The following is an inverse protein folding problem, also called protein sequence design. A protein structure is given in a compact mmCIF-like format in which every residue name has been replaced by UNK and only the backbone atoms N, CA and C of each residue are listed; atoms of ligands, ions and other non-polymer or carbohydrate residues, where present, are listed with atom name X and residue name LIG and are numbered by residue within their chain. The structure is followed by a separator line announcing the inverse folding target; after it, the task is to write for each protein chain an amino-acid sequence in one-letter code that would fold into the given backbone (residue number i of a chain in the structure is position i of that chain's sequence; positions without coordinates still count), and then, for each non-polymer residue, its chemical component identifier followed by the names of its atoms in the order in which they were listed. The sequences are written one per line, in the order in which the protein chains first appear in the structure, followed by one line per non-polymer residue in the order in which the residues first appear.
data_IF_913035359879
#
_entry.id   IF_913035359879
#
_cell.length_a   1.000
_cell.length_b   1.000
_cell.length_c   1.000
_cell.angle_alpha   90.00
_cell.angle_beta   90.00
_cell.angle_gamma   90.00
#
_symmetry.space_group_name_H-M   'P 1'
#
loop_
_entity.id
_entity.type
_entity.pdbx_description
1 polymer ?
#
# COMPACT_ATOMS: atom_id res chain seq x y z
N UNK A 1 25.73 -2.43 9.00
CA UNK A 1 25.80 -2.63 7.30
C UNK A 1 25.07 -3.84 6.93
N UNK A 2 23.61 -4.02 6.56
CA UNK A 2 23.10 -5.07 6.29
C UNK A 2 23.06 -5.38 5.06
N UNK A 3 23.04 -6.72 4.77
CA UNK A 3 23.60 -7.63 3.66
C UNK A 3 22.58 -7.17 2.66
N UNK A 4 23.98 -6.69 1.55
CA UNK A 4 23.07 -6.96 0.04
C UNK A 4 22.38 -8.27 -0.76
N UNK A 5 21.49 -8.68 -0.18
CA UNK A 5 20.32 -9.24 -1.06
C UNK A 5 19.99 -8.78 -1.88
N UNK A 6 20.40 -9.62 -3.28
CA UNK A 6 19.80 -8.92 -4.17
C UNK A 6 18.79 -8.79 -4.66
N UNK A 7 17.89 -7.47 -4.89
CA UNK A 7 16.69 -7.38 -5.23
C UNK A 7 16.08 -7.72 -6.51
N UNK A 8 15.06 -8.70 -6.96
CA UNK A 8 15.14 -9.09 -8.10
C UNK A 8 14.24 -8.09 -8.67
N UNK A 9 13.10 -7.37 -7.94
CA UNK A 9 12.08 -6.99 -8.26
C UNK A 9 11.75 -5.95 -6.95
N UNK A 10 11.08 -4.63 -7.33
CA UNK A 10 10.21 -3.79 -6.54
C UNK A 10 8.90 -3.15 -6.76
N UNK A 11 7.78 -3.71 -6.06
CA UNK A 11 6.49 -3.28 -6.52
C UNK A 11 6.19 -2.66 -5.59
N UNK A 12 5.00 -1.44 -6.29
CA UNK A 12 4.46 -0.11 -5.40
C UNK A 12 3.08 -0.75 -5.67
N UNK A 13 2.50 -0.73 -4.62
CA UNK A 13 1.00 -0.93 -4.70
C UNK A 13 0.45 -0.38 -3.84
N UNK A 14 -0.85 0.29 -3.98
CA UNK A 14 -1.46 1.00 -3.62
C UNK A 14 -3.08 0.02 -2.59
N UNK A 15 -3.15 -0.04 -1.54
CA UNK A 15 -4.33 -1.28 -0.74
C UNK A 15 -4.91 -0.35 0.27
N UNK A 16 -6.29 -0.89 0.65
CA UNK A 16 -6.77 -0.24 1.61
C UNK A 16 -6.55 -1.25 2.82
N UNK A 17 -6.01 -0.46 3.61
CA UNK A 17 -5.88 -0.39 5.19
C UNK A 17 -6.79 -1.83 6.21
N UNK A 18 -6.21 -2.92 5.94
CA UNK A 18 -7.06 -3.45 6.84
C UNK A 18 -7.97 -4.49 5.72
N UNK A 19 -7.83 -3.97 4.66
CA UNK A 19 -8.95 -4.62 3.49
C UNK A 19 -8.22 -5.05 2.36
N UNK A 20 -6.86 -5.53 2.93
CA UNK A 20 -6.35 -6.59 1.37
C UNK A 20 -6.98 -8.06 0.94
N UNK A 21 -7.39 -7.99 -0.17
CA UNK A 21 -7.56 -9.32 -0.77
C UNK A 21 -6.69 -9.54 -1.87
N UNK A 22 -6.67 -10.61 -2.08
CA UNK A 22 -5.93 -10.85 -3.46
C UNK A 22 -6.25 -11.13 -4.23
N UNK A 23 -7.04 -9.82 -4.68
CA UNK A 23 -7.98 -9.75 -5.96
C UNK A 23 -6.97 -9.10 -7.31
N UNK A 24 -7.20 -8.79 -8.43
CA UNK A 24 -6.70 -8.70 -9.46
C UNK A 24 -5.65 -7.57 -9.79
N UNK A 25 -5.44 -6.61 -8.57
CA UNK A 25 -4.08 -5.88 -8.80
C UNK A 25 -3.17 -6.36 -7.47
N UNK A 26 -3.27 -6.64 -6.58
CA UNK A 26 -2.36 -8.06 -5.66
C UNK A 26 -1.85 -8.92 -6.21
N UNK A 27 -2.99 -9.74 -6.55
CA UNK A 27 -2.35 -11.15 -7.25
C UNK A 27 -1.35 -11.16 -8.08
N UNK A 28 -1.81 -11.03 -9.36
CA UNK A 28 -1.04 -10.97 -10.53
C UNK A 28 0.55 -10.11 -10.22
N UNK A 29 0.08 -8.84 -9.61
CA UNK A 29 1.39 -8.46 -9.40
C UNK A 29 2.24 -9.03 -8.57
N UNK A 30 1.78 -9.51 -7.43
CA UNK A 30 3.15 -10.26 -6.36
C UNK A 30 2.84 -12.05 -6.94
N UNK A 31 2.07 -12.60 -7.82
CA UNK A 31 2.08 -13.84 -8.19
C UNK A 31 3.44 -13.85 -9.42
N UNK A 32 3.27 -12.93 -10.05
CA UNK A 32 4.25 -13.11 -10.94
C UNK A 32 5.87 -13.30 -10.83
N UNK A 33 6.10 -12.83 -9.27
CA UNK A 33 7.72 -12.84 -8.55
C UNK A 33 7.49 -13.61 -7.85
N UNK A 34 6.35 -14.84 -7.91
CA UNK A 34 6.70 -15.96 -6.74
C UNK A 34 6.71 -15.90 -5.36
N UNK A 35 5.56 -14.82 -4.99
CA UNK A 35 5.99 -13.92 -3.50
C UNK A 35 4.36 -14.94 -3.08
N UNK A 36 4.23 -15.24 -1.93
CA UNK A 36 2.90 -15.74 -1.14
C UNK A 36 2.19 -14.52 -0.88
N UNK A 37 1.36 -14.59 -2.09
CA UNK A 37 0.15 -13.99 -1.52
C UNK A 37 -0.83 -13.43 -0.13
N UNK A 38 -1.23 -14.59 -0.16
CA UNK A 38 -1.90 -15.17 1.55
C UNK A 38 -1.17 -14.23 2.44
N UNK A 39 0.21 -14.81 3.05
CA UNK A 39 1.11 -13.84 3.79
C UNK A 39 1.37 -12.78 3.65
N UNK A 40 0.98 -11.82 2.74
CA UNK A 40 1.53 -10.50 2.22
C UNK A 40 -0.27 -9.98 2.72
N UNK A 41 -1.05 -10.29 2.59
CA UNK A 41 -2.29 -10.21 2.60
C UNK A 41 -2.79 -9.93 3.85
N UNK A 42 -2.73 -11.13 5.13
CA UNK A 42 -2.19 -11.04 7.09
C UNK A 42 -1.58 -10.50 7.01
N UNK A 43 -0.38 -10.49 6.97
CA UNK A 43 1.09 -9.58 7.59
C UNK A 43 0.60 -7.80 6.94
N UNK A 44 0.23 -7.94 6.11
CA UNK A 44 -0.50 -6.11 5.28
C UNK A 44 -1.84 -6.37 6.39
N UNK A 45 -2.84 -6.38 6.38
CA UNK A 45 -3.97 -6.32 7.49
C UNK A 45 -3.80 -6.12 8.75
N UNK A 46 -2.88 -6.83 9.22
CA UNK A 46 -2.40 -6.81 10.65
C UNK A 46 -1.56 -5.18 10.96
N UNK A 47 -0.46 -4.84 9.96
CA UNK A 47 0.24 -4.08 9.91
C UNK A 47 -0.66 -2.95 9.74
N UNK A 48 -1.64 -3.00 8.80
CA UNK A 48 -2.51 -1.78 8.70
C UNK A 48 -3.66 -1.51 9.85
N UNK A 49 -4.13 -2.84 10.41
CA UNK A 49 -5.22 -2.59 11.38
C UNK A 49 -5.63 -1.12 11.65
N UNK A 50 -4.80 -0.52 12.42
CA UNK A 50 -4.34 0.69 13.07
C UNK A 50 -4.97 1.53 12.37
N UNK A 51 -4.77 1.38 10.98
CA UNK A 51 -5.17 2.73 10.08
C UNK A 51 -6.49 2.00 9.05
N UNK A 52 -7.15 1.03 9.50
CA UNK A 52 -8.48 0.83 8.78
C UNK A 52 -9.37 1.80 8.15
N UNK A 53 -9.06 1.83 6.62
CA UNK A 53 -10.44 2.84 5.66
C UNK A 53 -9.31 3.74 5.32
N UNK A 54 -7.74 3.74 5.24
CA UNK A 54 -7.64 4.49 4.40
C UNK A 54 -6.72 3.85 3.55
N UNK A 55 -5.85 4.33 2.26
CA UNK A 55 -5.23 3.59 0.99
C UNK A 55 -4.36 3.81 1.39
N UNK A 56 -3.20 2.64 2.31
CA UNK A 56 -1.99 2.86 2.16
C UNK A 56 -1.12 2.65 1.42
N UNK A 57 -0.15 2.86 0.90
CA UNK A 57 1.03 2.43 -0.31
C UNK A 57 2.09 1.96 0.20
N UNK A 58 2.46 0.63 -0.16
CA UNK A 58 2.87 -0.43 0.22
C UNK A 58 4.23 -0.88 -0.78
N UNK A 59 5.31 -0.93 -0.60
CA UNK A 59 6.69 -1.17 -1.34
C UNK A 59 7.13 -2.25 -1.28
N UNK A 60 6.68 -3.58 -2.01
CA UNK A 60 7.47 -4.71 -2.13
C UNK A 60 8.31 -4.89 -2.37
N UNK A 61 9.70 -5.76 -1.34
CA UNK A 61 10.75 -6.13 -2.45
C UNK A 61 11.26 -7.52 -2.21
N UNK A 62 11.40 -7.72 -3.61
CA UNK A 62 11.53 -9.57 -3.70
C UNK A 62 12.59 -9.35 -3.51
N UNK A 63 13.75 -10.53 -3.36
CA UNK A 63 14.74 -10.77 -3.23
C UNK A 63 14.86 -11.77 -3.79
N UNK A 64 16.37 -12.31 -4.73
CA UNK A 64 16.17 -13.77 -5.50
C UNK A 64 16.25 -14.85 -4.53
N UNK A 65 15.79 -15.41 -3.34
CA UNK A 65 15.77 -16.57 -2.45
C UNK A 65 14.42 -16.92 -2.21
N UNK A 66 13.78 -15.47 -2.83
CA UNK A 66 11.98 -15.97 -3.34
C UNK A 66 11.40 -15.02 -1.71
N UNK A 67 12.22 -14.44 -1.19
CA UNK A 67 11.66 -13.88 0.17
C UNK A 67 11.27 -12.50 0.09
N UNK A 68 10.41 -12.07 -0.02
CA UNK A 68 9.91 -10.46 0.31
C UNK A 68 9.94 -9.66 1.67
N UNK A 69 10.18 -8.51 1.10
CA UNK A 69 9.66 -7.53 2.33
C UNK A 69 8.91 -6.71 1.94
N UNK A 70 8.27 -5.95 3.01
CA UNK A 70 7.00 -4.54 2.61
C UNK A 70 7.69 -3.75 3.53
N UNK A 71 7.16 -2.49 3.22
CA UNK A 71 7.28 -1.68 4.13
C UNK A 71 6.34 -0.67 3.40
N UNK A 72 5.25 -0.61 4.45
CA UNK A 72 4.17 -0.04 4.23
C UNK A 72 4.36 1.51 4.56
N UNK A 73 3.85 2.23 3.75
CA UNK A 73 4.43 4.06 4.03
C UNK A 73 3.22 4.76 4.60
N UNK A 74 3.31 5.75 4.74
CA UNK A 74 2.13 6.34 6.22
C UNK A 74 0.92 6.65 4.67
N UNK A 75 -0.03 6.56 5.13
CA UNK A 75 -1.08 7.26 3.87
C UNK A 75 -0.74 8.24 3.68
N UNK A 76 -1.41 8.37 2.65
CA UNK A 76 -1.34 9.81 1.81
C UNK A 76 -1.57 11.02 2.21
N UNK A 77 -1.26 12.13 2.64
CA UNK A 77 -1.23 13.05 3.32
C UNK A 77 -2.62 13.55 2.86
N UNK A 78 -3.02 13.74 1.72
CA UNK A 78 -4.43 14.06 1.43
C UNK A 78 -5.44 13.68 1.32
N UNK A 79 -5.38 11.80 2.33
CA UNK A 79 -6.30 11.41 2.67
C UNK A 79 -7.10 11.79 4.01
N UNK A 80 -5.23 12.14 4.49
CA UNK A 80 -5.72 12.81 5.96
C UNK A 80 -6.38 13.92 6.31
N UNK A 81 -6.10 15.03 5.07
CA UNK A 81 -6.76 16.42 4.86
C UNK A 81 -7.98 16.23 4.74
N UNK A 82 -8.15 15.37 3.74
CA UNK A 82 -9.53 14.98 3.78
C UNK A 82 -10.61 14.18 4.75
N UNK A 83 -10.03 13.58 5.18
CA UNK A 83 -10.80 13.33 6.54
C UNK A 83 -10.89 14.21 7.66
N UNK A 84 -9.55 14.70 8.06
CA UNK A 84 -9.82 15.73 9.00
C UNK A 84 -10.88 17.06 8.57
N UNK A 85 -10.82 17.85 7.41
CA UNK A 85 -12.32 17.96 6.55
C UNK A 85 -13.78 18.06 6.48
N UNK A 86 -14.24 16.43 6.67
CA UNK A 86 -14.80 15.56 6.22
C UNK A 86 -15.01 15.94 5.04
N UNK A 87 -14.74 16.10 4.12
CA UNK A 87 -14.68 15.86 2.64
C UNK A 87 -14.72 14.85 1.33
N UNK A 88 -15.97 14.03 1.08
CA UNK A 88 -15.41 12.95 0.52
C UNK A 88 -14.22 13.35 -1.30
N UNK A 89 -14.97 14.15 -1.40
CA UNK A 89 -13.58 14.37 -2.98
C UNK A 89 -13.19 15.85 -2.69
N UNK A 90 -11.41 16.01 -2.84
CA UNK A 90 -10.97 17.29 -2.77
C UNK A 90 -11.41 17.90 -3.82
N UNK A 91 -10.90 19.08 -4.49
CA UNK A 91 -12.14 20.18 -5.34
C UNK A 91 -11.52 19.45 -6.16
N UNK A 92 -12.54 19.67 -7.64
CA UNK A 92 -11.69 19.15 -8.83
C UNK A 92 -10.49 20.44 -9.83
N UNK A 93 -10.57 21.46 -9.39
CA UNK A 93 -9.99 22.61 -9.41
C UNK A 93 -8.85 22.77 -8.16
N UNK A 94 -7.75 22.92 -8.11
CA UNK A 94 -7.24 23.37 -6.93
C UNK A 94 -7.33 24.75 -7.47
N UNK A 95 -6.98 25.62 -6.11
CA UNK A 95 -7.20 27.12 -5.63
C UNK A 95 -8.41 27.87 -6.48
N UNK A 96 -8.98 27.58 -7.42
CA UNK A 96 -10.40 28.73 -7.83
C UNK A 96 -11.59 27.60 -6.79
N UNK A 97 -12.00 26.70 -6.46
CA UNK A 97 -12.92 26.18 -5.68
C UNK A 97 -12.82 25.54 -4.51
N UNK A 98 -12.40 26.69 -3.32
CA UNK A 98 -12.20 26.00 -1.81
C UNK A 98 -13.56 24.76 -1.44
N UNK A 99 -13.44 23.92 -1.00
CA UNK A 99 -13.87 23.15 -0.67
C UNK A 99 -14.24 23.66 1.16
N UNK A 100 -14.79 25.13 1.24
CA UNK A 100 -15.50 25.36 2.95
C UNK A 100 -16.88 25.95 2.62
#
# INVERSE_FOLDING_TARGET
MAPKKKVTALIKLQIQAGAATPAPPVGPALGQHGVNIMDFVKAYNAATESQKGNIIPVEITVFEDRSFTFITKTPPASRLILKAAGIEKGSAIPHKNKVA
#
